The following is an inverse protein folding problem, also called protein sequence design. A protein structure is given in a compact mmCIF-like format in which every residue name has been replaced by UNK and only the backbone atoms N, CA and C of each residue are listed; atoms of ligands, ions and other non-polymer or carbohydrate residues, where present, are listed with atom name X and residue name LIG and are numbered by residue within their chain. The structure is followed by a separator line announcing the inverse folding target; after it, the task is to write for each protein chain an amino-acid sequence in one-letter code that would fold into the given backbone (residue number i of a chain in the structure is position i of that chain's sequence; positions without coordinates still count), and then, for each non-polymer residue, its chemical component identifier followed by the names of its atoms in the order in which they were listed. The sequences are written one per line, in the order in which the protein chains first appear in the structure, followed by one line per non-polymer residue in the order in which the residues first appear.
data_IF_521360033443
#
_entry.id   IF_521360033443
#
_cell.length_a   1.000
_cell.length_b   1.000
_cell.length_c   1.000
_cell.angle_alpha   90.00
_cell.angle_beta   90.00
_cell.angle_gamma   90.00
#
_symmetry.space_group_name_H-M   'P 1'
#
loop_
_entity.id
_entity.type
_entity.pdbx_description
1 polymer ?
#
# COMPACT_ATOMS: atom_id res chain seq x y z
N UNK A 1 -9.88 0.96 -19.52
CA UNK A 1 -10.01 -0.04 -18.75
C UNK A 1 -11.85 0.15 -18.01
N UNK A 2 -12.73 -0.07 -18.60
CA UNK A 2 -13.99 0.17 -17.42
C UNK A 2 -14.63 -0.44 -16.10
N UNK A 3 -14.60 0.28 -15.21
CA UNK A 3 -15.09 -0.88 -13.68
C UNK A 3 -16.25 0.30 -13.23
N UNK A 4 -17.13 -0.67 -12.99
CA UNK A 4 -18.64 -0.64 -12.80
C UNK A 4 -18.57 0.05 -11.19
N UNK A 5 -19.22 1.13 -10.61
CA UNK A 5 -18.97 1.62 -9.13
C UNK A 5 -21.00 1.48 -9.11
N UNK A 6 -20.81 1.15 -7.54
CA UNK A 6 -22.27 1.47 -7.19
C UNK A 6 -22.72 2.82 -7.11
N UNK A 7 -24.08 3.03 -7.74
CA UNK A 7 -24.54 4.55 -7.81
C UNK A 7 -24.07 5.50 -6.54
N UNK A 8 -24.05 4.66 -5.09
CA UNK A 8 -24.53 5.25 -3.66
C UNK A 8 -22.89 5.43 -3.61
N UNK A 9 -21.95 5.03 -4.49
CA UNK A 9 -20.46 4.96 -3.92
C UNK A 9 -20.12 5.84 -4.99
N UNK A 10 -20.68 6.22 -6.03
CA UNK A 10 -20.22 7.10 -7.11
C UNK A 10 -20.43 8.75 -6.37
N UNK A 11 -22.14 8.53 -5.87
CA UNK A 11 -22.26 10.01 -5.38
C UNK A 11 -21.17 10.10 -4.36
N UNK A 12 -20.54 9.61 -3.24
CA UNK A 12 -19.80 9.69 -2.25
C UNK A 12 -18.82 10.08 -3.01
N UNK A 13 -18.40 9.59 -3.88
CA UNK A 13 -17.09 9.83 -4.23
C UNK A 13 -16.92 11.38 -5.01
N UNK A 14 -17.79 11.70 -5.42
CA UNK A 14 -17.98 12.54 -6.22
C UNK A 14 -17.91 14.28 -5.08
N UNK A 15 -18.94 13.67 -3.92
CA UNK A 15 -19.10 14.90 -3.35
C UNK A 15 -17.65 14.79 -2.42
N UNK A 16 -16.80 13.95 -2.13
CA UNK A 16 -15.54 14.06 -1.79
C UNK A 16 -14.56 14.82 -2.85
N UNK A 17 -15.00 14.80 -4.34
CA UNK A 17 -14.06 15.04 -5.13
C UNK A 17 -14.65 16.53 -5.59
N UNK A 18 -15.62 17.36 -4.86
CA UNK A 18 -15.59 18.77 -5.23
C UNK A 18 -14.55 19.58 -4.25
N UNK A 19 -14.17 19.06 -3.48
CA UNK A 19 -13.33 20.30 -2.63
C UNK A 19 -11.49 19.69 -2.91
N UNK A 20 -11.69 19.01 -4.24
CA UNK A 20 -10.36 18.52 -4.70
C UNK A 20 -10.24 19.28 -5.82
N UNK A 21 -8.24 19.59 -6.73
CA UNK A 21 -8.12 20.05 -7.54
C UNK A 21 -8.23 18.90 -8.85
N UNK A 22 -9.06 18.16 -9.01
CA UNK A 22 -9.65 16.93 -9.96
C UNK A 22 -11.18 17.23 -10.90
N UNK A 23 -10.71 17.39 -12.33
CA UNK A 23 -11.25 17.91 -13.24
C UNK A 23 -12.42 16.59 -13.38
N UNK A 24 -12.32 15.19 -12.95
CA UNK A 24 -12.42 14.09 -13.36
C UNK A 24 -13.17 12.62 -12.16
N UNK A 25 -14.34 12.59 -12.04
CA UNK A 25 -13.92 11.30 -11.26
C UNK A 25 -13.46 10.14 -11.48
N UNK A 26 -12.77 9.52 -12.94
CA UNK A 26 -11.95 8.90 -13.28
C UNK A 26 -10.48 8.91 -12.97
N UNK A 27 -9.90 10.42 -12.46
CA UNK A 27 -8.99 10.49 -12.46
C UNK A 27 -8.76 10.82 -10.41
N UNK A 28 -9.68 10.64 -9.88
CA UNK A 28 -9.79 11.26 -8.41
C UNK A 28 -9.57 9.12 -8.40
N UNK A 29 -10.66 8.70 -8.88
CA UNK A 29 -10.58 6.93 -8.38
C UNK A 29 -9.27 6.80 -9.21
N UNK A 30 -8.64 7.07 -10.43
CA UNK A 30 -7.22 6.19 -10.56
C UNK A 30 -5.96 6.82 -9.27
N UNK A 31 -5.98 7.86 -8.72
CA UNK A 31 -5.61 8.57 -7.85
C UNK A 31 -5.49 7.29 -6.23
N UNK A 32 -6.96 7.65 -5.81
CA UNK A 32 -6.88 6.96 -4.52
C UNK A 32 -6.81 5.20 -4.97
N UNK A 33 -6.94 4.55 -6.07
CA UNK A 33 -6.79 3.49 -6.21
C UNK A 33 -4.97 2.92 -6.34
N UNK A 34 -4.62 3.99 -7.32
CA UNK A 34 -3.04 4.18 -6.86
C UNK A 34 -2.22 4.03 -5.50
N UNK A 35 -2.96 5.22 -4.76
CA UNK A 35 -2.62 5.36 -3.41
C UNK A 35 -2.72 4.22 -2.51
N UNK A 36 -3.67 3.62 -2.66
CA UNK A 36 -4.06 2.13 -1.95
C UNK A 36 -3.20 0.71 -2.28
N UNK A 37 -2.81 1.30 -3.78
CA UNK A 37 -1.79 -0.28 -3.84
C UNK A 37 -0.80 0.22 -3.73
N UNK A 38 -0.14 1.53 -3.44
CA UNK A 38 1.37 1.30 -2.86
C UNK A 38 1.53 1.25 -1.48
N UNK A 39 0.66 1.69 -0.87
CA UNK A 39 0.96 1.50 0.23
C UNK A 39 0.35 -0.38 0.69
N UNK A 40 -0.26 -0.78 0.17
CA UNK A 40 -0.34 -2.38 0.07
C UNK A 40 1.46 -3.29 0.05
N UNK A 41 1.61 -2.65 -1.11
CA UNK A 41 3.04 -2.92 -1.32
C UNK A 41 4.09 -2.91 -0.65
N UNK A 42 4.00 -1.70 0.53
CA UNK A 42 5.13 -1.43 1.41
C UNK A 42 4.84 -2.21 1.89
N UNK A 43 3.31 -2.03 2.87
CA UNK A 43 3.39 -3.28 3.55
C UNK A 43 3.74 -4.61 3.44
N UNK A 44 3.48 -5.14 2.49
CA UNK A 44 3.71 -6.64 1.95
C UNK A 44 5.42 -6.44 1.89
N UNK A 45 6.28 -5.57 1.39
CA UNK A 45 7.95 -5.49 1.62
C UNK A 45 8.29 -5.02 2.83
N UNK A 46 7.64 -4.69 3.46
CA UNK A 46 8.16 -4.54 5.31
C UNK A 46 8.09 -5.89 5.94
N UNK A 47 6.48 -6.58 5.67
CA UNK A 47 6.59 -7.83 6.05
C UNK A 47 7.12 -8.82 5.60
N UNK A 48 7.99 -8.61 4.27
CA UNK A 48 8.89 -9.62 3.49
C UNK A 48 10.52 -9.14 4.57
N UNK A 49 10.40 -7.86 4.46
CA UNK A 49 11.83 -7.51 5.34
C UNK A 49 11.89 -7.77 6.59
N UNK A 50 11.26 -8.03 7.27
CA UNK A 50 10.84 -8.52 8.58
C UNK A 50 10.47 -10.01 9.06
N UNK A 51 10.75 -10.88 7.83
CA UNK A 51 10.56 -11.88 7.88
C UNK A 51 11.44 -12.80 8.64
N UNK A 52 11.07 -13.74 9.36
CA UNK A 52 11.47 -14.67 10.12
C UNK A 52 13.41 -14.96 9.90
N UNK A 53 12.94 -15.64 8.71
CA UNK A 53 14.73 -15.92 7.91
C UNK A 53 15.24 -14.88 7.84
N UNK A 54 15.17 -13.54 7.53
CA UNK A 54 15.64 -12.54 7.20
C UNK A 54 16.44 -12.34 9.02
N UNK A 55 15.76 -12.19 9.89
CA UNK A 55 16.10 -12.48 11.12
C UNK A 55 17.30 -13.19 11.73
N UNK A 56 16.55 -14.74 11.43
CA UNK A 56 17.77 -15.58 11.73
C UNK A 56 18.73 -16.00 10.95
N UNK A 57 18.44 -15.16 9.85
CA UNK A 57 20.05 -15.10 9.04
C UNK A 57 21.19 -13.86 9.59
N UNK A 58 20.23 -12.99 9.94
CA UNK A 58 20.82 -11.97 10.75
C UNK A 58 21.57 -12.18 12.03
N UNK A 59 21.04 -12.86 12.66
CA UNK A 59 20.97 -13.40 14.37
C UNK A 59 22.18 -14.58 13.73
N UNK A 60 22.24 -15.46 13.26
CA UNK A 60 23.20 -16.41 12.86
C UNK A 60 24.61 -15.71 12.46
N UNK A 61 24.44 -14.88 11.67
CA UNK A 61 25.56 -14.37 11.08
C UNK A 61 26.58 -13.50 12.23
N UNK A 62 25.47 -12.91 13.05
CA UNK A 62 25.79 -12.00 14.59
C UNK A 62 26.47 -13.20 15.50
N UNK A 63 26.20 -14.26 15.47
CA UNK A 63 26.67 -15.28 16.53
C UNK A 63 27.79 -15.57 16.33
N UNK A 64 28.01 -15.99 14.51
CA UNK A 64 29.42 -16.14 13.79
C UNK A 64 30.19 -15.10 13.84
N UNK A 65 29.90 -14.08 14.36
CA UNK A 65 30.84 -12.77 14.11
C UNK A 65 31.38 -12.87 15.83
N UNK A 66 30.65 -13.71 16.72
CA UNK A 66 30.58 -13.32 18.17
C UNK A 66 30.43 -12.07 18.69
N UNK A 67 29.08 -11.40 18.57
CA UNK A 67 28.36 -10.82 19.31
C UNK A 67 27.12 -10.78 19.72
N UNK A 68 26.72 -12.07 19.48
CA UNK A 68 25.46 -12.81 20.56
C UNK A 68 25.75 -13.83 20.74
N UNK A 69 25.68 -14.72 22.09
CA UNK A 69 25.89 -15.56 22.46
C UNK A 69 24.89 -16.56 22.63
#
# INVERSE_FOLDING_TARGET
TTVSIPKPLAEKIKERMKGTGFSSVSSYVTYVLRQVISSIEEEEREKQAFSKEEEEQVKQRLRDLGYLD
#
